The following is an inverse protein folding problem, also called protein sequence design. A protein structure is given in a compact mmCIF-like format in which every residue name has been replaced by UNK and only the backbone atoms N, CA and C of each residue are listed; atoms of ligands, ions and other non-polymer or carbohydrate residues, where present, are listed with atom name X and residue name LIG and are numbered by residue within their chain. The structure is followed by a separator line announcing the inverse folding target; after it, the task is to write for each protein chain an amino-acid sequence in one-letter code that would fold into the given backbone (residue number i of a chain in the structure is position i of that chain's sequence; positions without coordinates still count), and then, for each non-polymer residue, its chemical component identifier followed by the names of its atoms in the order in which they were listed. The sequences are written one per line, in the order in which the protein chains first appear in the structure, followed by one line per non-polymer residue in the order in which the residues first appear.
data_IF_863473807461
#
_entry.id   IF_863473807461
#
_cell.length_a   1.000
_cell.length_b   1.000
_cell.length_c   1.000
_cell.angle_alpha   90.00
_cell.angle_beta   90.00
_cell.angle_gamma   90.00
#
_symmetry.space_group_name_H-M   'P 1'
#
loop_
_entity.id
_entity.type
_entity.pdbx_description
1 polymer ?
#
# COMPACT_ATOMS: atom_id res chain seq x y z
N UNK A 1 -63.27 15.59 36.81
CA UNK A 1 -61.81 16.21 37.73
C UNK A 1 -61.60 14.61 38.44
N UNK A 2 -60.78 13.62 38.70
CA UNK A 2 -60.29 12.49 38.47
C UNK A 2 -58.55 12.64 39.29
N UNK A 3 -58.61 11.98 40.45
CA UNK A 3 -57.25 11.57 41.45
C UNK A 3 -57.60 10.56 42.37
N UNK A 4 -56.90 9.91 42.40
CA UNK A 4 -56.40 8.89 42.25
C UNK A 4 -56.03 7.52 43.95
N UNK A 5 -55.24 6.56 43.27
CA UNK A 5 -54.94 5.41 44.23
C UNK A 5 -55.14 4.04 43.68
N UNK A 6 -54.36 2.86 44.26
CA UNK A 6 -53.43 3.26 44.68
C UNK A 6 -52.69 1.59 44.96
N UNK A 7 -51.40 1.16 44.86
CA UNK A 7 -50.37 0.73 45.04
C UNK A 7 -51.72 -1.19 45.61
N UNK A 8 -50.67 -2.25 45.10
CA UNK A 8 -50.23 -3.30 45.80
C UNK A 8 -49.15 -4.26 45.00
N UNK A 9 -47.79 -4.51 45.70
CA UNK A 9 -46.99 -5.57 45.78
C UNK A 9 -47.41 -6.82 45.86
N UNK A 10 -46.47 -7.72 45.76
CA UNK A 10 -46.17 -9.39 46.26
C UNK A 10 -46.96 -10.59 45.07
N UNK A 11 -46.68 -11.82 44.91
CA UNK A 11 -45.45 -12.42 45.29
C UNK A 11 -45.57 -14.18 45.28
N UNK A 12 -44.58 -14.70 45.12
CA UNK A 12 -45.23 -16.24 44.77
C UNK A 12 -45.33 -17.18 43.79
N UNK A 13 -44.93 -18.09 43.65
CA UNK A 13 -44.12 -19.18 43.79
C UNK A 13 -42.91 -20.02 42.62
N UNK A 14 -42.56 -21.07 42.92
CA UNK A 14 -41.72 -21.45 41.84
C UNK A 14 -41.85 -22.64 41.47
N UNK A 15 -41.09 -22.94 40.45
CA UNK A 15 -40.71 -24.83 40.10
C UNK A 15 -41.69 -25.69 39.16
N UNK A 16 -40.64 -25.81 38.48
CA UNK A 16 -40.34 -27.09 37.60
C UNK A 16 -39.36 -26.97 36.24
N UNK A 17 -38.56 -28.04 36.79
CA UNK A 17 -37.26 -28.48 36.12
C UNK A 17 -38.19 -29.27 34.55
N UNK A 18 -37.57 -29.11 33.24
CA UNK A 18 -37.54 -29.60 32.39
C UNK A 18 -36.02 -29.74 31.79
N UNK A 19 -35.73 -30.85 31.71
CA UNK A 19 -34.43 -31.18 30.55
C UNK A 19 -34.95 -31.21 28.99
N UNK A 20 -34.81 -30.44 28.03
CA UNK A 20 -34.40 -30.91 26.64
C UNK A 20 -33.27 -31.14 26.01
N UNK A 21 -32.28 -31.82 25.72
CA UNK A 21 -31.04 -31.46 25.16
C UNK A 21 -31.37 -30.97 23.59
N UNK A 22 -30.21 -30.12 22.93
CA UNK A 22 -30.16 -29.55 21.65
C UNK A 22 -28.79 -29.75 21.31
N UNK A 23 -27.93 -29.96 20.36
CA UNK A 23 -26.83 -30.30 19.96
C UNK A 23 -26.36 -29.01 18.83
N UNK A 24 -25.63 -27.90 19.89
CA UNK A 24 -24.74 -27.27 19.11
C UNK A 24 -23.06 -27.75 18.77
N UNK A 25 -23.63 -27.98 17.21
CA UNK A 25 -21.81 -28.15 16.59
C UNK A 25 -21.01 -26.50 16.90
N UNK A 26 -19.89 -27.29 17.91
CA UNK A 26 -19.02 -26.17 17.99
C UNK A 26 -18.19 -26.25 16.77
N UNK A 27 -17.84 -25.05 16.17
CA UNK A 27 -16.64 -24.35 15.59
C UNK A 27 -16.10 -23.41 16.83
N UNK A 28 -14.68 -24.28 17.38
CA UNK A 28 -13.70 -23.27 18.12
C UNK A 28 -13.47 -22.33 17.39
N UNK A 29 -13.62 -21.46 18.33
CA UNK A 29 -12.44 -19.99 17.49
C UNK A 29 -11.66 -19.88 18.57
N UNK A 30 -10.11 -20.31 17.84
CA UNK A 30 -9.34 -20.12 18.84
C UNK A 30 -8.53 -18.48 19.23
N UNK A 31 -9.09 -17.78 20.18
CA UNK A 31 -8.36 -16.36 20.58
C UNK A 31 -6.79 -17.14 21.26
N UNK A 32 -6.02 -16.78 20.39
CA UNK A 32 -4.38 -16.56 20.50
C UNK A 32 -4.22 -15.04 21.52
N UNK A 33 -4.64 -15.35 22.78
CA UNK A 33 -4.33 -14.18 24.34
C UNK A 33 -2.43 -14.18 23.92
N UNK A 34 -2.08 -13.18 23.54
CA UNK A 34 -0.69 -13.11 23.42
C UNK A 34 -0.35 -12.25 24.96
N UNK A 35 0.37 -12.62 25.80
CA UNK A 35 0.86 -11.69 26.82
C UNK A 35 1.70 -11.50 26.84
N UNK A 36 2.14 -10.02 26.76
CA UNK A 36 3.24 -8.98 26.87
C UNK A 36 4.07 -9.86 28.28
N UNK A 37 4.95 -10.21 28.49
CA UNK A 37 5.61 -10.16 29.25
C UNK A 37 6.58 -9.15 29.99
N UNK A 38 6.40 -8.35 30.86
CA UNK A 38 7.47 -6.98 30.87
C UNK A 38 8.81 -7.44 31.34
N UNK A 39 9.71 -7.07 30.03
CA UNK A 39 11.07 -6.87 30.48
C UNK A 39 11.34 -5.56 31.21
N UNK A 40 12.08 -5.66 32.29
CA UNK A 40 12.37 -4.59 32.70
C UNK A 40 14.23 -4.28 32.33
N UNK A 41 14.31 -3.31 32.23
CA UNK A 41 15.57 -2.39 31.75
C UNK A 41 16.57 -2.46 33.00
N UNK A 42 17.82 -2.80 33.27
CA UNK A 42 19.26 -2.23 33.89
C UNK A 42 19.75 -0.92 33.71
N UNK A 43 19.31 -0.13 34.98
CA UNK A 43 20.30 0.76 34.88
C UNK A 43 21.87 0.80 34.45
N UNK A 44 22.46 1.99 33.65
CA UNK A 44 24.14 1.64 33.85
C UNK A 44 25.14 1.96 34.60
N UNK A 45 25.46 1.25 35.33
CA UNK A 45 26.39 1.34 36.22
C UNK A 45 27.66 2.32 36.00
N UNK A 46 28.52 3.09 36.53
CA UNK A 46 29.65 4.27 36.16
C UNK A 46 30.61 3.42 37.03
N UNK A 47 31.93 2.90 36.20
CA UNK A 47 33.03 3.21 36.80
C UNK A 47 34.21 2.58 35.23
N UNK A 48 34.76 3.30 34.97
CA UNK A 48 36.30 3.29 34.79
C UNK A 48 37.17 2.25 33.74
N UNK A 49 37.28 2.05 33.22
CA UNK A 49 38.88 2.14 32.72
C UNK A 49 39.34 2.22 31.26
N UNK A 50 40.44 3.07 31.18
CA UNK A 50 41.01 3.18 29.59
C UNK A 50 41.96 2.23 29.08
N UNK A 51 42.06 1.88 27.75
CA UNK A 51 43.32 1.83 27.45
C UNK A 51 43.21 2.36 25.94
N UNK A 52 44.23 3.32 25.23
CA UNK A 52 44.55 4.06 24.36
C UNK A 52 45.07 2.92 23.33
N UNK A 53 45.44 3.32 22.14
CA UNK A 53 46.44 3.66 21.10
C UNK A 53 46.04 4.33 19.74
N UNK A 54 47.51 4.94 19.02
CA UNK A 54 47.62 6.16 19.12
C UNK A 54 46.94 6.98 17.79
N UNK A 55 47.31 8.32 18.01
CA UNK A 55 46.99 9.81 16.86
C UNK A 55 48.75 9.48 16.60
N UNK A 56 48.01 9.33 14.88
CA UNK A 56 49.28 9.65 13.93
C UNK A 56 48.84 10.93 13.29
N UNK A 57 50.18 12.21 13.55
CA UNK A 57 49.92 13.44 12.92
C UNK A 57 51.30 13.28 11.92
N UNK A 58 50.79 13.95 10.88
CA UNK A 58 52.03 13.86 9.40
C UNK A 58 51.18 14.68 8.40
N UNK A 59 51.63 16.01 8.79
CA UNK A 59 51.72 16.59 6.94
C UNK A 59 52.98 16.55 6.10
N UNK A 60 52.46 16.83 5.02
CA UNK A 60 53.22 17.18 3.93
C UNK A 60 53.96 16.07 2.81
N UNK A 61 54.25 16.46 1.53
CA UNK A 61 53.15 16.37 0.63
C UNK A 61 53.87 15.64 -0.61
N UNK A 62 53.34 15.08 -1.77
CA UNK A 62 53.94 14.59 -3.11
C UNK A 62 54.70 13.48 -3.11
N UNK A 63 54.11 12.62 -3.28
CA UNK A 63 54.68 11.05 -3.88
C UNK A 63 53.14 10.08 -4.70
N UNK A 64 53.02 9.90 -5.36
CA UNK A 64 52.40 9.26 -6.73
C UNK A 64 52.56 7.69 -6.26
N UNK A 65 51.53 7.15 -5.91
CA UNK A 65 52.03 5.46 -5.97
C UNK A 65 50.36 5.14 -5.88
N UNK A 66 50.66 4.09 -7.38
CA UNK A 66 49.24 3.51 -7.76
C UNK A 66 49.23 2.36 -6.91
N UNK A 67 48.40 2.16 -6.32
CA UNK A 67 47.60 1.09 -5.65
C UNK A 67 46.41 0.66 -6.45
N UNK A 68 46.99 -0.75 -7.64
CA UNK A 68 45.53 -1.46 -8.00
C UNK A 68 44.97 -1.80 -6.67
N UNK A 69 43.82 -2.42 -6.61
CA UNK A 69 43.20 -3.31 -6.34
C UNK A 69 42.70 -4.27 -6.92
N UNK A 70 43.31 -5.79 -6.98
CA UNK A 70 42.67 -6.62 -7.45
C UNK A 70 41.50 -7.58 -6.19
N UNK A 71 40.63 -7.96 -7.02
CA UNK A 71 39.65 -8.67 -6.24
C UNK A 71 39.42 -9.40 -6.31
N UNK A 72 40.27 -10.68 -6.32
CA UNK A 72 39.53 -12.05 -6.61
C UNK A 72 38.49 -12.91 -5.79
N UNK A 73 37.21 -13.27 -6.50
CA UNK A 73 36.65 -14.31 -5.75
C UNK A 73 36.48 -15.90 -5.93
N UNK A 74 36.46 -16.60 -5.14
CA UNK A 74 36.17 -18.26 -5.48
C UNK A 74 34.97 -18.65 -5.14
N UNK A 75 34.43 -19.14 -5.91
CA UNK A 75 33.20 -19.81 -6.29
C UNK A 75 33.09 -21.18 -6.15
N UNK A 76 32.80 -22.49 -5.43
CA UNK A 76 33.01 -22.98 -5.10
C UNK A 76 31.78 -23.99 -5.49
N UNK A 77 31.47 -24.71 -6.54
CA UNK A 77 30.46 -25.30 -6.84
C UNK A 77 30.34 -26.99 -6.69
N UNK A 78 29.73 -27.49 -5.76
CA UNK A 78 29.95 -29.11 -4.95
C UNK A 78 30.21 -29.55 -6.61
N UNK A 79 30.99 -30.24 -6.58
CA UNK A 79 30.99 -31.66 -7.45
C UNK A 79 32.20 -31.98 -8.82
N UNK A 80 32.79 -30.66 -8.51
CA UNK A 80 34.28 -30.84 -9.52
C UNK A 80 35.42 -30.76 -9.04
N UNK A 81 36.25 -31.26 -9.50
CA UNK A 81 37.98 -31.51 -9.30
C UNK A 81 38.88 -30.56 -10.19
N UNK A 82 38.27 -29.51 -10.81
CA UNK A 82 39.10 -28.38 -11.17
C UNK A 82 38.70 -27.30 -11.44
N UNK A 83 39.58 -26.12 -10.48
CA UNK A 83 38.95 -25.11 -10.89
C UNK A 83 38.84 -24.20 -12.28
N UNK A 84 37.60 -23.48 -12.11
CA UNK A 84 37.65 -22.41 -13.57
C UNK A 84 37.73 -20.90 -13.32
N UNK A 85 39.25 -20.43 -13.85
CA UNK A 85 39.29 -19.43 -13.33
C UNK A 85 38.81 -18.20 -14.39
N UNK A 86 37.74 -17.19 -13.79
CA UNK A 86 36.99 -16.17 -14.51
C UNK A 86 37.36 -14.74 -14.48
N UNK A 87 38.33 -14.20 -15.48
CA UNK A 87 39.15 -13.07 -14.76
C UNK A 87 37.78 -11.95 -15.67
N UNK A 88 37.19 -11.07 -14.60
CA UNK A 88 36.31 -9.98 -15.40
C UNK A 88 37.29 -8.55 -15.50
N UNK A 89 37.21 -7.93 -16.54
CA UNK A 89 37.49 -6.55 -16.93
C UNK A 89 37.01 -5.53 -16.67
N UNK A 90 36.69 -5.01 -15.80
CA UNK A 90 36.05 -4.00 -15.59
C UNK A 90 36.36 -2.28 -16.57
N UNK A 91 36.30 -1.40 -17.61
CA UNK A 91 36.55 -0.46 -17.88
C UNK A 91 36.53 0.57 -17.24
N UNK A 92 37.62 1.48 -16.73
CA UNK A 92 37.77 2.65 -15.66
C UNK A 92 37.86 3.87 -17.18
N UNK A 93 36.57 4.43 -17.38
CA UNK A 93 36.61 5.61 -18.59
C UNK A 93 35.69 6.34 -17.42
N UNK A 94 36.42 7.73 -16.98
CA UNK A 94 35.78 8.87 -16.61
C UNK A 94 37.15 9.61 -16.65
N UNK A 95 37.56 10.46 -17.44
CA UNK A 95 38.09 11.63 -17.57
C UNK A 95 39.04 12.15 -18.95
N UNK A 96 38.46 13.65 -18.95
CA UNK A 96 38.80 14.52 -20.32
C UNK A 96 38.59 14.03 -21.25
N UNK A 97 37.46 14.88 -22.05
CA UNK A 97 36.96 15.80 -23.07
C UNK A 97 35.83 16.82 -22.50
N UNK A 98 36.94 17.87 -22.29
CA UNK A 98 35.77 19.54 -21.75
C UNK A 98 36.86 20.51 -22.90
N UNK A 99 37.53 20.51 -23.76
CA UNK A 99 37.40 21.73 -24.51
C UNK A 99 36.52 21.76 -25.54
N UNK A 100 35.84 23.20 -25.52
CA UNK A 100 34.69 23.68 -26.58
C UNK A 100 33.46 23.11 -26.43
N UNK A 101 32.29 23.34 -25.51
CA UNK A 101 31.03 23.99 -26.23
C UNK A 101 30.34 25.08 -25.19
N UNK A 102 29.66 26.02 -26.26
CA UNK A 102 29.69 27.59 -25.76
C UNK A 102 28.27 26.82 -24.84
N UNK A 103 27.76 27.53 -23.92
CA UNK A 103 26.63 27.38 -22.81
C UNK A 103 25.38 28.54 -23.25
N UNK A 104 24.77 28.04 -24.46
CA UNK A 104 23.54 28.92 -25.16
C UNK A 104 23.00 28.17 -25.92
N UNK A 105 21.77 27.38 -25.63
CA UNK A 105 20.39 26.87 -26.28
C UNK A 105 19.64 25.64 -25.55
N UNK A 106 18.56 25.75 -25.76
CA UNK A 106 18.11 24.61 -24.76
C UNK A 106 17.26 23.56 -26.35
N UNK A 107 17.28 22.17 -25.40
CA UNK A 107 17.67 21.20 -26.26
C UNK A 107 15.93 20.78 -26.80
N UNK A 108 15.86 20.04 -28.10
CA UNK A 108 14.66 20.04 -28.50
C UNK A 108 13.74 18.86 -28.85
N UNK A 109 12.31 18.82 -28.31
CA UNK A 109 11.56 17.30 -28.49
C UNK A 109 12.35 16.41 -29.64
N UNK A 110 12.74 16.50 -30.84
CA UNK A 110 13.04 16.21 -32.16
C UNK A 110 14.51 15.02 -31.42
N UNK A 111 15.31 15.52 -30.46
CA UNK A 111 16.82 14.79 -29.95
C UNK A 111 16.28 13.80 -29.22
N UNK A 112 15.30 13.91 -28.25
CA UNK A 112 14.92 12.27 -27.16
C UNK A 112 14.05 11.55 -28.32
N UNK A 113 13.19 11.51 -29.69
CA UNK A 113 13.07 10.59 -30.02
C UNK A 113 13.83 10.22 -31.64
N UNK A 114 14.95 10.40 -31.31
CA UNK A 114 15.88 9.34 -32.77
C UNK A 114 16.57 8.22 -31.36
N UNK A 115 16.61 7.90 -30.16
CA UNK A 115 17.33 7.35 -29.54
C UNK A 115 16.27 5.84 -29.04
N UNK A 116 15.36 5.49 -29.64
CA UNK A 116 14.62 4.49 -29.34
C UNK A 116 13.72 3.30 -30.35
N UNK A 117 14.21 3.31 -31.07
CA UNK A 117 14.38 2.38 -32.55
C UNK A 117 15.27 1.84 -33.48
N UNK A 118 15.84 0.37 -32.27
CA UNK A 118 16.77 -0.67 -32.45
C UNK A 118 17.22 -1.43 -31.78
N UNK A 119 15.54 -2.16 -31.82
CA UNK A 119 15.83 -3.92 -31.31
C UNK A 119 14.52 -4.19 -31.66
N UNK A 120 14.05 -5.33 -32.32
CA UNK A 120 12.97 -6.14 -32.29
C UNK A 120 12.31 -6.16 -34.11
N UNK A 121 13.16 -5.92 -35.29
CA UNK A 121 12.58 -6.96 -36.42
C UNK A 121 13.39 -8.24 -36.75
N UNK A 122 12.34 -8.76 -36.93
CA UNK A 122 12.99 -10.64 -37.17
C UNK A 122 12.17 -11.67 -36.98
N UNK A 123 11.80 -12.39 -37.82
CA UNK A 123 10.93 -13.69 -37.80
C UNK A 123 9.63 -13.90 -37.34
N UNK A 124 8.38 -14.79 -37.83
CA UNK A 124 8.40 -15.14 -39.46
C UNK A 124 7.20 -15.99 -39.12
N UNK A 125 6.37 -16.29 -40.57
CA UNK A 125 4.81 -16.32 -41.01
C UNK A 125 4.72 -17.68 -40.71
N UNK A 126 3.44 -18.21 -40.49
CA UNK A 126 2.61 -19.69 -41.19
C UNK A 126 2.33 -20.57 -40.13
N UNK A 127 0.92 -21.21 -40.04
CA UNK A 127 0.24 -22.38 -40.55
C UNK A 127 -0.96 -21.67 -40.16
N UNK A 128 -1.73 -21.97 -41.21
CA UNK A 128 -2.67 -22.63 -41.65
C UNK A 128 -3.34 -23.86 -41.51
N UNK A 129 -4.53 -24.28 -40.98
CA UNK A 129 -5.79 -25.46 -41.11
C UNK A 129 -5.64 -26.56 -39.82
N UNK A 130 -6.60 -26.09 -39.31
CA UNK A 130 -7.42 -27.32 -38.57
C UNK A 130 -8.85 -27.37 -38.04
N UNK A 131 -9.92 -27.41 -38.52
CA UNK A 131 -11.12 -27.25 -37.41
C UNK A 131 -11.72 -28.02 -37.23
N UNK A 132 -11.83 -27.32 -35.54
CA UNK A 132 -12.35 -28.29 -34.99
C UNK A 132 -13.46 -27.77 -34.20
N UNK A 133 -14.68 -28.26 -34.36
CA UNK A 133 -15.59 -27.60 -33.79
C UNK A 133 -15.53 -26.92 -32.01
N UNK A 134 -15.04 -25.46 -31.81
CA UNK A 134 -15.05 -24.90 -30.74
C UNK A 134 -16.44 -24.21 -30.11
N UNK A 135 -16.70 -24.95 -29.44
CA UNK A 135 -18.14 -24.07 -28.76
C UNK A 135 -17.31 -22.78 -28.19
N UNK A 136 -17.83 -21.84 -29.05
CA UNK A 136 -17.44 -20.42 -28.83
C UNK A 136 -17.82 -20.33 -27.34
N UNK A 137 -17.77 -20.34 -26.35
CA UNK A 137 -18.11 -19.96 -24.92
C UNK A 137 -17.53 -17.86 -25.29
N UNK A 138 -18.58 -16.92 -25.04
CA UNK A 138 -18.60 -16.00 -25.19
C UNK A 138 -17.22 -15.51 -24.12
N UNK A 139 -16.73 -15.00 -25.26
CA UNK A 139 -15.29 -14.99 -24.66
C UNK A 139 -15.40 -13.21 -23.53
N UNK A 140 -14.96 -14.14 -21.99
CA UNK A 140 -15.11 -12.31 -21.15
C UNK A 140 -15.05 -11.45 -21.29
N UNK A 141 -16.74 -10.72 -21.81
CA UNK A 141 -16.70 -9.28 -21.43
C UNK A 141 -15.57 -7.96 -21.81
N UNK A 142 -15.91 -7.12 -22.37
CA UNK A 142 -14.64 -6.23 -22.32
C UNK A 142 -14.94 -5.63 -21.22
N UNK A 143 -13.36 -5.64 -20.54
CA UNK A 143 -13.25 -5.20 -18.78
C UNK A 143 -13.78 -3.87 -19.27
N UNK A 144 -14.38 -3.26 -18.09
CA UNK A 144 -14.98 -1.48 -17.83
C UNK A 144 -13.45 -0.95 -17.87
N UNK A 145 -13.49 0.38 -18.17
CA UNK A 145 -12.49 1.38 -18.48
C UNK A 145 -11.78 1.58 -17.00
N UNK A 146 -12.81 1.48 -15.99
CA UNK A 146 -12.03 1.65 -14.74
C UNK A 146 -11.95 0.54 -14.16
N UNK A 147 -11.98 -1.32 -14.61
CA UNK A 147 -11.03 -1.93 -13.97
C UNK A 147 -9.79 -2.82 -14.80
N UNK A 148 -9.04 -3.28 -13.94
CA UNK A 148 -8.08 -4.00 -14.42
C UNK A 148 -8.11 -5.25 -13.44
N UNK A 149 -6.90 -6.10 -13.92
CA UNK A 149 -6.46 -7.65 -13.47
C UNK A 149 -5.55 -7.98 -12.99
N UNK A 150 -4.90 -7.82 -11.83
CA UNK A 150 -3.81 -8.45 -11.52
C UNK A 150 -3.91 -9.80 -11.38
N UNK A 151 -2.69 -10.51 -11.94
CA UNK A 151 -2.02 -11.88 -12.09
C UNK A 151 -0.62 -12.29 -11.40
N UNK A 152 -1.37 -12.21 -9.99
CA UNK A 152 -0.40 -12.51 -8.49
C UNK A 152 0.95 -13.50 -9.28
N UNK A 153 2.16 -13.50 -8.45
CA UNK A 153 3.12 -15.09 -9.11
C UNK A 153 2.62 -15.55 -8.04
N UNK A 154 1.93 -15.74 -7.13
CA UNK A 154 1.17 -16.80 -6.33
C UNK A 154 0.10 -16.54 -6.14
N UNK A 155 -1.04 -17.71 -6.91
CA UNK A 155 -2.49 -17.61 -7.62
C UNK A 155 -3.05 -17.91 -6.32
N UNK A 156 -2.64 -18.53 -4.99
CA UNK A 156 -3.21 -19.05 -3.83
C UNK A 156 -2.83 -18.12 -2.62
N UNK A 157 -1.86 -17.26 -2.50
CA UNK A 157 -1.38 -16.00 -1.52
C UNK A 157 -0.91 -14.87 -2.22
N UNK A 158 -1.65 -13.81 -2.16
CA UNK A 158 -1.27 -12.92 -2.73
C UNK A 158 -1.34 -11.36 -1.02
N UNK A 159 0.08 -10.86 -1.63
CA UNK A 159 0.25 -9.95 -0.15
C UNK A 159 0.63 -8.65 -0.98
N UNK A 160 -0.27 -7.63 -0.29
CA UNK A 160 -0.53 -6.52 -0.72
C UNK A 160 -0.21 -5.82 0.48
N UNK A 161 1.07 -4.62 -0.14
CA UNK A 161 1.16 -3.36 0.91
C UNK A 161 0.69 -2.07 0.90
N UNK A 162 0.26 -1.68 2.09
CA UNK A 162 -0.41 -0.52 1.87
C UNK A 162 0.57 0.47 2.41
N UNK A 163 0.74 1.50 2.00
CA UNK A 163 0.97 2.64 2.15
C UNK A 163 0.51 3.80 2.65
N UNK A 164 0.05 4.89 3.34
CA UNK A 164 -0.56 6.01 3.39
C UNK A 164 0.33 7.14 3.96
N UNK A 165 -0.10 8.43 3.91
CA UNK A 165 0.48 9.59 4.65
C UNK A 165 1.83 9.41 4.24
N UNK A 166 2.28 9.30 2.83
CA UNK A 166 3.88 9.86 2.77
C UNK A 166 4.64 11.14 2.92
N UNK A 167 3.30 12.15 2.75
CA UNK A 167 3.73 13.80 2.98
C UNK A 167 4.89 14.19 2.34
N UNK A 168 5.62 13.82 1.07
CA UNK A 168 6.54 14.10 0.61
C UNK A 168 6.45 15.81 0.47
N UNK A 169 7.99 16.30 0.53
CA UNK A 169 7.54 17.58 0.51
C UNK A 169 7.04 18.90 1.81
N UNK A 170 6.33 17.84 2.57
CA UNK A 170 5.72 18.66 3.73
C UNK A 170 6.69 19.55 3.96
N UNK A 171 5.95 19.99 5.13
CA UNK A 171 6.51 21.58 5.67
C UNK A 171 7.58 22.18 5.15
N UNK A 172 8.16 23.32 5.87
CA UNK A 172 8.78 24.48 5.14
C UNK A 172 10.33 24.07 4.76
N UNK A 173 10.89 23.49 5.62
CA UNK A 173 12.59 23.07 5.02
C UNK A 173 12.66 21.82 5.63
N UNK A 174 13.87 20.87 5.32
CA UNK A 174 14.06 19.47 5.28
C UNK A 174 13.76 18.66 4.37
N UNK A 175 12.86 19.18 3.72
CA UNK A 175 12.64 18.23 2.36
C UNK A 175 13.52 16.77 1.89
N UNK A 176 14.58 17.22 1.87
CA UNK A 176 15.71 16.07 1.22
C UNK A 176 15.50 15.03 2.88
N UNK A 177 15.63 15.50 3.81
CA UNK A 177 15.87 14.32 4.97
C UNK A 177 14.63 14.00 5.00
N UNK A 178 13.28 14.66 5.13
CA UNK A 178 12.19 13.44 5.31
C UNK A 178 11.51 12.85 4.04
N UNK A 179 12.17 12.99 2.80
CA UNK A 179 11.69 12.19 1.91
C UNK A 179 13.11 11.24 1.49
N UNK A 180 13.76 11.32 1.68
CA UNK A 180 14.98 10.44 1.58
C UNK A 180 14.53 9.26 3.06
N UNK A 181 13.86 9.62 4.05
CA UNK A 181 13.19 8.62 5.03
C UNK A 181 12.05 8.29 4.82
N UNK A 182 11.25 8.81 4.30
CA UNK A 182 10.17 8.13 3.57
C UNK A 182 10.53 7.04 2.27
N UNK A 183 11.57 7.45 1.70
CA UNK A 183 11.33 6.44 0.26
C UNK A 183 12.66 5.47 1.30
N UNK A 184 13.19 5.32 2.11
CA UNK A 184 13.82 4.60 3.14
C UNK A 184 13.01 3.54 3.28
N UNK A 185 12.06 3.79 4.48
CA UNK A 185 11.04 3.04 5.10
C UNK A 185 10.12 2.23 4.35
N UNK A 186 9.65 2.73 2.98
CA UNK A 186 9.05 2.39 1.93
C UNK A 186 10.15 1.02 1.29
N UNK A 187 11.35 1.27 0.63
CA UNK A 187 12.32 0.44 0.23
C UNK A 187 12.35 -0.87 1.32
N UNK A 188 12.14 -0.26 2.29
CA UNK A 188 12.70 -1.37 3.79
C UNK A 188 11.24 -2.62 3.69
N UNK A 189 10.40 -1.69 3.69
CA UNK A 189 9.04 -2.20 4.17
C UNK A 189 8.98 -3.48 2.73
N UNK A 190 8.97 -3.01 1.83
CA UNK A 190 9.15 -3.88 0.45
C UNK A 190 10.03 -4.98 0.09
N UNK A 191 11.32 -4.51 0.49
CA UNK A 191 12.30 -5.94 0.87
C UNK A 191 11.77 -6.99 1.85
N UNK A 192 11.54 -6.32 3.13
CA UNK A 192 10.97 -6.61 4.05
C UNK A 192 9.86 -7.71 4.03
N UNK A 193 9.07 -7.64 2.98
CA UNK A 193 7.64 -7.91 3.16
C UNK A 193 7.40 -8.73 1.51
N UNK A 194 8.13 -8.24 0.59
CA UNK A 194 8.05 -9.30 -0.37
C UNK A 194 6.35 -8.81 -0.85
N UNK A 195 6.00 -8.02 -1.49
CA UNK A 195 4.71 -7.82 -1.42
C UNK A 195 4.28 -8.12 -3.07
N UNK A 196 3.00 -8.31 -3.59
CA UNK A 196 2.61 -8.47 -4.54
C UNK A 196 2.11 -7.23 -5.53
N UNK A 197 1.31 -6.26 -4.60
CA UNK A 197 1.21 -5.29 -4.62
C UNK A 197 1.23 -4.36 -3.65
N UNK A 198 1.36 -3.16 -4.21
CA UNK A 198 1.36 -1.65 -3.44
C UNK A 198 0.19 -0.92 -3.34
N UNK A 199 -0.88 -0.44 -2.45
CA UNK A 199 -1.85 0.19 -2.73
C UNK A 199 -1.37 1.32 -1.83
N UNK A 200 -1.41 2.49 -2.68
CA UNK A 200 -1.35 3.49 -1.85
C UNK A 200 -2.76 4.41 -1.29
N UNK A 201 -2.70 4.38 -0.62
CA UNK A 201 -4.43 5.51 0.27
C UNK A 201 -3.62 6.60 0.40
N UNK A 202 -3.48 7.80 -0.43
CA UNK A 202 -3.65 9.21 -0.62
C UNK A 202 -2.61 9.91 0.71
N UNK A 203 -2.33 11.26 0.33
CA UNK A 203 -1.36 12.21 0.88
C UNK A 203 0.24 11.77 0.69
N UNK A 204 0.46 11.67 -0.45
CA UNK A 204 1.47 11.83 -1.23
C UNK A 204 2.28 12.58 -0.89
N UNK A 205 1.98 14.20 -1.38
CA UNK A 205 2.44 15.17 -1.25
C UNK A 205 1.48 16.34 -1.00
N UNK A 206 1.93 17.47 -0.52
CA UNK A 206 1.26 18.62 0.36
C UNK A 206 0.33 19.70 -0.67
N UNK A 207 -0.45 19.73 -0.02
CA UNK A 207 -1.22 20.92 -0.89
C UNK A 207 -0.64 21.95 -1.68
N UNK A 208 -1.58 22.13 -3.14
CA UNK A 208 -0.88 22.60 -4.43
C UNK A 208 -0.99 24.73 -3.73
N UNK A 209 -0.03 24.89 -2.95
CA UNK A 209 -0.28 26.62 -2.45
C UNK A 209 0.75 27.25 -3.19
N UNK A 210 1.22 26.25 -3.98
CA UNK A 210 2.60 27.27 -4.79
C UNK A 210 2.73 26.95 -5.99
N UNK A 211 1.76 26.53 -6.39
CA UNK A 211 1.47 25.40 -8.09
C UNK A 211 2.43 24.70 -8.07
N UNK A 212 3.19 24.11 -7.41
CA UNK A 212 4.27 22.53 -7.70
C UNK A 212 3.36 21.22 -7.42
N UNK A 213 2.14 20.88 -6.84
CA UNK A 213 1.30 20.10 -7.12
C UNK A 213 1.99 18.79 -8.09
N UNK A 214 2.26 19.26 -9.31
CA UNK A 214 2.31 18.69 -10.00
C UNK A 214 4.33 18.27 -9.78
N UNK A 215 4.88 18.73 -9.62
CA UNK A 215 6.36 18.62 -9.50
C UNK A 215 6.39 17.21 -8.21
N UNK A 216 5.75 17.55 -7.71
CA UNK A 216 5.57 16.53 -5.89
C UNK A 216 5.27 15.14 -6.22
N UNK A 217 3.92 15.18 -7.13
CA UNK A 217 3.03 14.33 -7.53
C UNK A 217 4.64 12.96 -8.75
N UNK A 218 5.36 13.97 -9.37
CA UNK A 218 6.18 13.31 -10.35
C UNK A 218 7.04 12.51 -9.32
N UNK A 219 7.78 13.37 -8.82
CA UNK A 219 8.60 13.13 -7.79
C UNK A 219 7.95 11.39 -6.82
N UNK A 220 6.94 12.04 -6.08
CA UNK A 220 6.14 10.33 -5.81
C UNK A 220 5.93 8.83 -6.92
N UNK A 221 5.67 9.46 -7.79
CA UNK A 221 4.82 8.96 -8.80
C UNK A 221 6.62 8.00 -9.29
N UNK A 222 7.85 8.48 -9.12
CA UNK A 222 8.91 7.58 -9.79
C UNK A 222 9.57 6.87 -8.33
N UNK A 223 9.03 7.36 -6.89
CA UNK A 223 9.15 6.49 -5.67
C UNK A 223 8.70 5.15 -5.78
N UNK A 224 7.09 5.38 -6.66
CA UNK A 224 6.61 3.95 -6.72
C UNK A 224 7.12 3.74 -8.07
N UNK A 225 7.21 4.10 -8.92
CA UNK A 225 8.28 3.05 -10.25
C UNK A 225 9.32 2.41 -9.19
N UNK A 226 10.00 3.24 -8.67
CA UNK A 226 11.09 2.53 -8.28
C UNK A 226 10.99 1.41 -7.42
N UNK A 227 9.86 1.33 -6.58
CA UNK A 227 10.09 0.22 -5.68
C UNK A 227 9.78 -1.49 -6.92
N UNK A 228 9.54 -1.15 -8.09
CA UNK A 228 9.82 -2.44 -8.73
C UNK A 228 8.84 -3.64 -8.69
N UNK A 229 7.62 -3.24 -7.94
CA UNK A 229 6.24 -4.29 -7.76
C UNK A 229 5.31 -3.23 -8.51
N UNK A 230 3.91 -3.81 -8.79
CA UNK A 230 3.24 -3.37 -9.24
C UNK A 230 1.98 -2.72 -7.98
N UNK A 231 1.42 -1.47 -8.26
CA UNK A 231 1.22 -0.71 -7.67
C UNK A 231 -0.36 0.09 -8.20
N UNK A 232 -1.11 0.53 -7.13
CA UNK A 232 -2.01 1.35 -7.83
C UNK A 232 -2.02 2.80 -6.78
N UNK A 233 -3.00 3.71 -6.41
CA UNK A 233 -3.41 4.69 -5.93
C UNK A 233 -4.48 4.93 -5.78
N UNK A 234 -5.19 5.69 -4.51
CA UNK A 234 -6.05 5.96 -4.13
C UNK A 234 -5.61 7.82 -3.83
N UNK A 235 -7.00 8.27 -4.34
CA UNK A 235 -6.07 9.86 -4.12
C UNK A 235 -6.83 10.42 -2.56
N UNK A 236 -5.40 11.23 -1.65
CA UNK A 236 -6.07 11.85 -0.22
C UNK A 236 -6.52 13.45 -0.70
N UNK A 237 -6.61 13.98 0.83
CA UNK A 237 -7.24 15.64 0.46
C UNK A 237 -5.88 16.43 0.16
N UNK A 238 -4.82 16.04 0.38
CA UNK A 238 -3.56 16.79 0.36
C UNK A 238 -3.07 17.04 -1.24
N UNK A 239 -3.81 15.90 -1.84
CA UNK A 239 -3.29 15.33 -3.37
C UNK A 239 -3.52 16.45 -4.21
N UNK A 240 -3.28 17.46 -3.84
CA UNK A 240 -3.97 18.99 -5.12
C UNK A 240 -3.02 18.90 -6.19
N UNK A 241 -3.64 19.26 -7.35
CA UNK A 241 -3.01 19.40 -7.97
C UNK A 241 -3.87 20.67 -9.07
N UNK A 242 -3.15 21.56 -10.49
CA UNK A 242 -3.97 22.38 -11.05
C UNK A 242 -4.48 21.61 -12.53
N UNK A 243 -3.93 20.49 -12.48
CA UNK A 243 -4.98 19.91 -13.60
C UNK A 243 -4.93 18.19 -13.03
N UNK A 244 -6.38 18.02 -12.87
CA UNK A 244 -5.91 16.17 -12.01
C UNK A 244 -6.47 15.41 -13.53
N UNK A 245 -6.54 16.04 -14.48
CA UNK A 245 -6.53 14.68 -15.89
C UNK A 245 -4.91 14.81 -15.81
N UNK A 246 -4.30 15.62 -15.67
CA UNK A 246 -2.57 15.61 -16.53
C UNK A 246 -2.03 14.06 -14.72
N UNK A 247 -2.82 14.38 -13.40
CA UNK A 247 -2.14 13.56 -12.84
C UNK A 247 -2.76 12.18 -12.96
N UNK A 248 -4.37 12.17 -13.54
CA UNK A 248 -4.90 10.57 -13.62
C UNK A 248 -4.10 10.08 -15.03
N UNK A 249 -3.48 10.66 -15.69
CA UNK A 249 -2.71 10.15 -16.98
C UNK A 249 -1.23 9.66 -16.19
N UNK A 250 -0.80 10.86 -15.63
CA UNK A 250 0.76 9.90 -15.10
C UNK A 250 0.48 8.91 -14.48
N UNK A 251 -0.74 8.98 -13.37
CA UNK A 251 -1.10 7.69 -12.70
C UNK A 251 -1.17 6.68 -13.81
N UNK A 252 -1.89 6.30 -14.48
CA UNK A 252 -1.84 5.37 -15.69
C UNK A 252 -1.03 5.24 -16.38
N UNK A 253 -0.51 6.28 -17.21
CA UNK A 253 0.87 5.55 -17.91
C UNK A 253 2.02 5.19 -16.74
N UNK A 254 2.28 4.97 -15.53
CA UNK A 254 3.53 5.41 -15.24
C UNK A 254 3.93 3.87 -14.80
N UNK A 255 4.91 3.51 -14.81
CA UNK A 255 6.06 2.36 -14.78
C UNK A 255 4.96 1.52 -13.60
N UNK A 256 4.95 -0.06 -14.22
CA UNK A 256 4.00 -0.74 -12.86
C UNK A 256 3.08 -0.48 -12.61
N UNK A 257 2.82 0.61 -12.57
CA UNK A 257 1.06 1.06 -12.40
C UNK A 257 -0.06 0.23 -13.01
N UNK A 258 -1.18 -0.16 -11.96
CA UNK A 258 -2.27 -0.99 -12.28
C UNK A 258 -3.62 0.00 -12.05
N UNK A 259 -3.24 1.55 -11.98
CA UNK A 259 -3.92 2.36 -11.72
C UNK A 259 -5.25 2.87 -13.01
N UNK A 260 -6.15 2.59 -12.89
CA UNK A 260 -7.12 2.67 -14.35
C UNK A 260 -8.78 3.34 -13.31
N UNK A 261 -8.32 4.92 -12.76
CA UNK A 261 -9.31 5.59 -12.16
C UNK A 261 -9.58 6.85 -12.98
N UNK A 262 -8.66 6.77 -14.41
CA UNK A 262 -8.95 8.13 -14.81
C UNK A 262 -10.28 8.78 -15.53
N UNK A 263 -11.06 7.77 -16.18
CA UNK A 263 -12.10 8.33 -16.57
C UNK A 263 -13.73 8.24 -15.24
N UNK A 264 -13.48 7.93 -14.21
CA UNK A 264 -13.70 8.02 -13.08
C UNK A 264 -13.32 8.59 -11.68
N UNK A 265 -12.58 9.69 -12.36
CA UNK A 265 -12.25 10.81 -10.87
C UNK A 265 -11.15 10.47 -9.99
N UNK A 266 -10.26 8.99 -10.64
CA UNK A 266 -9.89 8.16 -9.17
C UNK A 266 -10.31 7.08 -9.03
N UNK A 267 -11.80 6.79 -9.10
CA UNK A 267 -12.61 5.13 -9.14
C UNK A 267 -11.83 4.12 -9.44
N UNK A 268 -11.47 3.35 -9.21
CA UNK A 268 -11.17 1.99 -10.28
C UNK A 268 -11.37 0.66 -9.13
N UNK A 269 -11.38 -0.57 -9.42
CA UNK A 269 -11.22 -1.83 -9.79
C UNK A 269 -10.14 -2.70 -10.01
N UNK A 270 -9.68 -3.20 -8.49
CA UNK A 270 -8.81 -4.70 -9.44
C UNK A 270 -8.82 -5.65 -8.94
N UNK A 271 -9.38 -6.74 -9.85
CA UNK A 271 -9.85 -7.99 -9.86
C UNK A 271 -8.16 -8.57 -9.52
N UNK A 272 -8.18 -9.35 -8.35
CA UNK A 272 -6.80 -10.58 -8.06
C UNK A 272 -7.33 -12.07 -8.58
N UNK A 273 -6.86 -12.28 -9.59
CA UNK A 273 -6.66 -13.52 -10.17
C UNK A 273 -6.07 -14.86 -9.33
N UNK A 274 -7.40 -15.55 -9.14
CA UNK A 274 -6.61 -16.76 -8.16
C UNK A 274 -6.25 -18.23 -9.70
N UNK A 275 -6.83 -19.51 -9.21
CA UNK A 275 -5.79 -20.97 -9.94
C UNK A 275 -6.32 -20.43 -11.25
N UNK A 276 -7.41 -21.33 -12.08
CA UNK A 276 -7.09 -20.90 -13.20
C UNK A 276 -7.55 -19.86 -13.88
N UNK A 277 -6.96 -18.40 -13.36
CA UNK A 277 -7.27 -17.36 -13.83
C UNK A 277 -8.85 -16.78 -12.99
N UNK A 278 -9.30 -17.85 -12.10
CA UNK A 278 -10.76 -16.98 -11.85
C UNK A 278 -10.51 -16.38 -11.11
N UNK A 279 -11.81 -15.53 -11.43
CA UNK A 279 -11.27 -13.81 -10.07
C UNK A 279 -11.98 -13.89 -8.91
N UNK A 280 -10.93 -13.83 -8.18
CA UNK A 280 -10.70 -14.42 -6.74
C UNK A 280 -11.30 -13.30 -5.45
N UNK A 281 -10.78 -12.19 -5.56
CA UNK A 281 -11.15 -11.23 -5.08
C UNK A 281 -11.36 -9.87 -6.15
N UNK A 282 -11.51 -8.79 -5.49
CA UNK A 282 -11.98 -7.38 -6.17
C UNK A 282 -11.02 -6.57 -4.77
N UNK A 283 -10.90 -5.56 -5.36
CA UNK A 283 -9.97 -4.06 -4.36
C UNK A 283 -10.83 -3.06 -5.10
N UNK A 284 -11.42 -2.63 -4.15
CA UNK A 284 -12.30 -1.33 -4.65
C UNK A 284 -11.45 -0.08 -4.31
N UNK A 285 -10.99 0.75 -5.25
CA UNK A 285 -10.39 1.83 -4.97
C UNK A 285 -10.84 3.08 -5.03
N UNK A 286 -11.45 3.71 -3.82
CA UNK A 286 -12.39 4.85 -3.67
C UNK A 286 -11.67 6.25 -3.43
N UNK A 287 -11.57 7.04 -4.63
CA UNK A 287 -11.20 8.67 -4.46
C UNK A 287 -12.31 9.18 -3.67
N UNK A 288 -11.49 9.53 -2.14
CA UNK A 288 -12.54 10.11 -1.11
C UNK A 288 -12.65 11.89 -1.30
N UNK A 289 -11.71 12.39 -2.29
CA UNK A 289 -11.53 13.64 -2.44
C UNK A 289 -11.03 14.52 -1.28
N UNK A 290 -11.77 15.67 -1.24
CA UNK A 290 -11.56 16.12 0.25
C UNK A 290 -12.68 16.28 1.43
N UNK A 291 -13.79 15.50 0.95
CA UNK A 291 -14.97 15.48 1.37
C UNK A 291 -15.41 14.25 2.37
N UNK A 292 -14.52 13.22 1.79
CA UNK A 292 -15.08 11.86 2.27
C UNK A 292 -15.79 11.11 1.68
N UNK A 293 -16.29 9.73 2.07
CA UNK A 293 -17.44 8.74 1.38
C UNK A 293 -18.73 9.89 0.87
N UNK A 294 -19.08 10.59 0.22
CA UNK A 294 -20.06 11.61 0.00
C UNK A 294 -21.14 11.12 -0.71
N UNK A 295 -22.03 11.58 -1.57
CA UNK A 295 -23.02 11.52 -2.54
C UNK A 295 -22.30 10.72 -3.55
N UNK A 296 -21.63 12.09 -4.04
CA UNK A 296 -20.82 11.21 -5.80
C UNK A 296 -19.99 10.04 -5.31
N UNK A 297 -19.46 9.95 -4.20
CA UNK A 297 -18.40 8.08 -4.13
C UNK A 297 -19.35 7.17 -4.19
N UNK A 298 -20.53 7.87 -3.07
CA UNK A 298 -21.73 6.61 -3.15
C UNK A 298 -22.54 6.12 -4.29
N UNK A 299 -23.05 7.43 -4.97
CA UNK A 299 -23.23 6.99 -6.31
C UNK A 299 -22.24 6.56 -7.64
N UNK A 300 -21.34 6.80 -7.34
CA UNK A 300 -20.35 5.68 -8.26
C UNK A 300 -20.71 4.34 -7.81
N UNK A 301 -20.50 4.20 -6.62
CA UNK A 301 -20.76 2.87 -6.23
C UNK A 301 -22.14 2.03 -6.70
N UNK A 302 -23.13 2.87 -6.29
CA UNK A 302 -24.36 2.70 -6.99
C UNK A 302 -24.17 1.85 -8.04
N UNK A 303 -23.85 2.38 -9.27
CA UNK A 303 -23.49 2.70 -10.33
C UNK A 303 -23.09 1.25 -10.63
N UNK A 304 -21.70 0.78 -10.33
CA UNK A 304 -21.37 -0.07 -10.79
C UNK A 304 -21.88 -1.67 -10.45
N UNK A 305 -22.67 -1.06 -9.20
CA UNK A 305 -22.93 -2.22 -8.78
C UNK A 305 -23.73 -3.85 -9.25
N UNK A 306 -24.32 -3.21 -10.47
CA UNK A 306 -24.85 -4.10 -11.06
C UNK A 306 -23.68 -4.63 -12.61
N UNK A 307 -22.81 -4.33 -12.43
CA UNK A 307 -21.35 -4.47 -13.14
C UNK A 307 -20.59 -5.54 -12.73
N UNK A 308 -20.76 -5.37 -11.05
CA UNK A 308 -19.79 -6.03 -9.90
C UNK A 308 -20.32 -7.94 -10.05
N UNK A 309 -19.49 -9.00 -9.92
CA UNK A 309 -20.11 -10.21 -10.03
C UNK A 309 -20.45 -9.94 -8.34
N UNK A 310 -21.46 -11.06 -7.96
CA UNK A 310 -22.64 -10.45 -6.35
C UNK A 310 -21.22 -11.78 -5.79
N UNK A 311 -20.99 -12.62 -5.71
CA UNK A 311 -20.34 -13.72 -5.17
C UNK A 311 -18.78 -13.30 -4.95
N UNK A 312 -18.15 -12.32 -5.47
CA UNK A 312 -17.00 -12.09 -5.05
C UNK A 312 -16.77 -11.50 -3.92
N UNK A 313 -15.42 -11.37 -2.77
CA UNK A 313 -15.64 -10.91 -2.04
C UNK A 313 -14.77 -9.63 -2.22
N UNK A 314 -14.73 -8.71 -2.06
CA UNK A 314 -13.83 -7.18 -1.84
C UNK A 314 -13.26 -7.04 -0.88
N UNK A 315 -12.24 -6.12 -0.56
CA UNK A 315 -11.88 -5.08 0.23
C UNK A 315 -11.76 -3.71 -0.31
N UNK A 316 -11.98 -2.97 0.52
CA UNK A 316 -12.14 -1.22 0.11
C UNK A 316 -11.03 -0.73 0.80
N UNK A 317 -10.67 0.22 -0.40
CA UNK A 317 -9.30 1.45 -0.03
C UNK A 317 -9.67 2.73 -0.12
N UNK A 318 -9.80 3.63 0.65
CA UNK A 318 -9.69 4.92 0.36
C UNK A 318 -9.49 5.65 1.24
N UNK A 319 -8.92 7.21 1.24
CA UNK A 319 -8.30 7.66 2.23
C UNK A 319 -8.65 8.56 3.44
N UNK A 320 -10.15 8.91 3.60
CA UNK A 320 -10.72 9.35 4.25
C UNK A 320 -11.56 8.49 5.01
N UNK A 321 -11.58 8.43 6.37
CA UNK A 321 -11.96 7.39 7.10
C UNK A 321 -13.61 7.40 7.23
N UNK A 322 -14.59 6.80 6.99
CA UNK A 322 -15.96 6.82 7.37
C UNK A 322 -16.18 6.73 8.69
N UNK A 323 -17.39 7.07 9.57
CA UNK A 323 -17.82 7.35 10.86
C UNK A 323 -17.50 6.32 11.60
N UNK A 324 -17.74 5.07 11.41
CA UNK A 324 -18.13 3.46 11.84
C UNK A 324 -16.62 2.95 12.27
N UNK A 325 -15.36 3.78 11.97
CA UNK A 325 -14.07 3.98 12.42
C UNK A 325 -14.14 4.76 13.86
N UNK A 326 -14.59 5.53 14.23
CA UNK A 326 -14.34 6.11 15.69
C UNK A 326 -15.95 5.73 16.32
N UNK A 327 -16.67 4.85 15.96
CA UNK A 327 -18.06 4.06 16.43
C UNK A 327 -16.73 2.72 17.11
N UNK A 328 -16.29 2.06 16.21
CA UNK A 328 -15.58 0.54 16.43
C UNK A 328 -14.39 0.67 17.53
N UNK A 329 -13.91 2.12 17.83
CA UNK A 329 -12.92 2.34 19.18
C UNK A 329 -14.09 3.30 20.38
N UNK A 330 -14.73 3.34 20.09
CA UNK A 330 -16.07 4.14 21.39
C UNK A 330 -17.16 2.87 22.15
N UNK A 331 -17.04 2.05 21.17
CA UNK A 331 -17.75 0.83 21.96
C UNK A 331 -16.75 -0.36 21.81
N UNK A 332 -15.18 0.08 22.32
CA UNK A 332 -14.55 -1.02 22.86
C UNK A 332 -14.33 -2.27 21.48
N UNK A 333 -14.99 -2.35 20.13
CA UNK A 333 -14.60 -3.53 19.35
C UNK A 333 -13.43 -3.27 18.71
N UNK A 334 -12.22 -2.37 18.79
CA UNK A 334 -11.03 -2.26 18.24
C UNK A 334 -10.03 -2.74 18.81
N UNK A 335 -8.61 -3.30 18.13
CA UNK A 335 -7.27 -3.85 18.91
C UNK A 335 -6.65 -2.45 17.87
N UNK A 336 -5.76 -2.00 18.69
CA UNK A 336 -4.54 -1.36 18.05
C UNK A 336 -4.12 0.03 18.86
N UNK A 337 -3.61 1.29 17.97
CA UNK A 337 -3.26 2.50 18.86
C UNK A 337 -4.19 3.65 18.59
N UNK A 338 -4.73 4.49 19.00
CA UNK A 338 -5.46 5.55 18.74
C UNK A 338 -4.67 7.01 19.81
N UNK A 339 -4.53 7.62 18.68
CA UNK A 339 -3.61 8.79 19.51
C UNK A 339 -4.36 10.21 19.06
N UNK A 340 -5.16 10.19 18.07
CA UNK A 340 -5.86 11.24 17.37
C UNK A 340 -7.13 11.05 17.44
N UNK A 341 -8.09 12.10 17.39
CA UNK A 341 -9.19 11.86 16.81
C UNK A 341 -9.62 11.27 15.31
N UNK A 342 -10.18 10.84 15.05
CA UNK A 342 -11.38 10.32 13.73
C UNK A 342 -11.50 11.56 12.47
N UNK A 343 -11.20 11.71 11.68
CA UNK A 343 -11.04 12.58 10.57
C UNK A 343 -12.63 12.30 9.67
N UNK A 344 -13.56 11.93 9.49
CA UNK A 344 -14.07 11.79 8.84
C UNK A 344 -14.85 12.67 7.86
N UNK A 345 -14.30 13.77 7.56
CA UNK A 345 -14.94 15.02 6.78
C UNK A 345 -16.20 14.83 6.75
N UNK A 346 -16.77 14.91 6.01
CA UNK A 346 -18.65 15.19 5.08
C UNK A 346 -19.04 14.09 5.55
N UNK A 347 -18.33 13.09 5.74
CA UNK A 347 -19.24 11.52 5.32
C UNK A 347 -20.37 11.72 6.57
N UNK A 348 -21.17 11.15 6.03
CA UNK A 348 -22.50 11.16 6.73
C UNK A 348 -22.89 9.80 7.58
N UNK A 349 -22.55 8.91 7.35
CA UNK A 349 -22.47 7.48 8.42
C UNK A 349 -23.37 6.52 7.52
N UNK A 350 -23.88 6.71 6.36
CA UNK A 350 -24.58 5.64 5.60
C UNK A 350 -23.69 4.86 4.53
N UNK A 351 -22.45 5.17 4.72
CA UNK A 351 -21.24 4.49 3.66
C UNK A 351 -21.10 2.84 3.57
N UNK A 352 -21.24 2.66 5.32
CA UNK A 352 -20.98 1.02 5.20
C UNK A 352 -22.01 0.22 4.92
N UNK A 353 -23.14 0.52 4.76
CA UNK A 353 -23.85 -0.21 4.66
C UNK A 353 -24.00 -0.55 2.79
N UNK A 354 -23.89 0.74 2.34
CA UNK A 354 -23.46 0.39 0.90
C UNK A 354 -22.75 -0.43 0.73
N UNK A 355 -20.92 -0.18 1.41
CA UNK A 355 -19.99 -1.03 1.10
C UNK A 355 -20.02 -2.47 1.19
N UNK A 356 -20.87 -3.01 2.31
CA UNK A 356 -21.20 -3.93 2.71
C UNK A 356 -22.57 -4.74 1.53
N UNK A 357 -23.11 -3.87 1.11
CA UNK A 357 -24.12 -4.78 0.17
C UNK A 357 -23.05 -4.79 -1.36
N UNK A 358 -21.98 -4.23 -1.55
CA UNK A 358 -20.84 -4.76 -2.57
C UNK A 358 -20.12 -5.93 -2.20
N UNK A 359 -20.39 -6.54 -0.79
CA UNK A 359 -19.59 -7.85 -0.89
C UNK A 359 -18.49 -7.31 -0.02
N UNK A 360 -18.06 -6.23 0.43
CA UNK A 360 -16.85 -5.75 0.79
C UNK A 360 -16.78 -6.44 2.53
N UNK A 361 -15.57 -6.78 2.56
CA UNK A 361 -15.16 -7.70 4.14
C UNK A 361 -14.66 -7.05 4.64
N UNK A 362 -13.60 -6.22 4.45
CA UNK A 362 -12.78 -4.97 5.08
C UNK A 362 -12.69 -3.73 4.19
N UNK A 363 -12.52 -2.57 4.77
CA UNK A 363 -12.03 -1.51 4.27
C UNK A 363 -10.72 -1.04 4.97
N UNK A 364 -9.79 -0.39 4.47
CA UNK A 364 -8.69 0.15 4.71
C UNK A 364 -8.53 2.07 4.47
N UNK A 365 -8.10 2.40 5.44
CA UNK A 365 -7.71 4.02 5.04
C UNK A 365 -7.04 4.42 5.50
N UNK A 366 -6.62 5.56 5.98
CA UNK A 366 -5.50 6.28 5.68
C UNK A 366 -5.57 7.81 6.68
N UNK A 367 -5.25 9.45 6.68
CA UNK A 367 -5.68 10.28 6.67
C UNK A 367 -5.38 10.81 8.16
N UNK A 368 -5.73 10.06 9.57
CA UNK A 368 -5.24 9.86 10.91
C UNK A 368 -3.71 9.77 11.18
N UNK A 369 -2.53 10.07 11.10
CA UNK A 369 -1.28 9.72 11.02
C UNK A 369 -0.98 9.42 12.20
N UNK A 370 -1.70 8.75 13.09
CA UNK A 370 -1.20 8.41 14.24
C UNK A 370 -2.34 7.44 14.78
N UNK A 371 -2.98 6.87 14.44
CA UNK A 371 -4.07 6.22 14.04
C UNK A 371 -3.61 4.80 13.25
N UNK A 372 -3.89 3.54 14.28
CA UNK A 372 -3.57 2.16 13.83
C UNK A 372 -4.33 0.97 14.60
N UNK A 373 -5.48 1.09 14.26
CA UNK A 373 -5.99 -0.14 14.70
C UNK A 373 -7.00 -0.64 13.83
N UNK A 374 -7.73 -2.01 14.08
CA UNK A 374 -8.68 -2.07 13.56
C UNK A 374 -10.18 -2.97 14.12
N UNK A 375 -10.99 -3.16 13.55
CA UNK A 375 -12.19 -3.66 14.51
C UNK A 375 -13.66 -3.47 13.80
N UNK A 376 -14.58 -4.66 13.34
CA UNK A 376 -15.66 -5.54 13.12
C UNK A 376 -16.84 -4.77 13.66
N UNK A 377 -17.34 -3.67 12.54
CA UNK A 377 -18.80 -3.15 12.85
C UNK A 377 -19.48 -3.96 11.50
N UNK A 378 -20.66 -4.56 12.15
CA UNK A 378 -21.71 -4.47 11.04
C UNK A 378 -21.28 -5.86 9.91
N UNK A 379 -20.47 -6.81 10.36
CA UNK A 379 -19.95 -7.92 9.55
C UNK A 379 -18.51 -7.42 8.86
N UNK A 380 -18.08 -5.77 8.57
CA UNK A 380 -16.91 -5.42 7.91
C UNK A 380 -15.86 -5.14 8.61
N UNK A 381 -14.68 -5.55 8.17
CA UNK A 381 -13.62 -4.82 9.14
C UNK A 381 -13.61 -3.88 8.57
N UNK A 382 -13.02 -2.59 9.11
CA UNK A 382 -12.58 -1.26 9.47
C UNK A 382 -10.82 -0.99 9.93
N UNK A 383 -10.32 -0.87 9.11
CA UNK A 383 -8.75 -1.00 9.66
C UNK A 383 -7.80 0.73 9.21
N UNK A 384 -7.15 1.27 10.37
CA UNK A 384 -6.42 1.81 9.73
C UNK A 384 -4.93 1.93 9.27
N UNK A 385 -4.63 1.87 8.10
CA UNK A 385 -3.39 2.00 7.50
C UNK A 385 -2.34 2.91 8.36
N UNK A 386 -0.98 2.57 8.89
CA UNK A 386 -0.55 3.00 9.82
C UNK A 386 0.80 3.73 8.76
N UNK A 387 0.66 5.46 8.83
CA UNK A 387 0.99 6.36 8.75
C UNK A 387 3.09 6.19 7.48
N UNK A 388 3.08 6.30 6.62
CA UNK A 388 4.25 5.75 6.12
C UNK A 388 5.26 6.86 6.32
N UNK A 389 5.15 7.95 5.72
CA UNK A 389 5.81 9.65 5.66
C UNK A 389 6.44 9.63 6.58
N UNK A 390 8.21 10.20 7.25
CA UNK A 390 8.52 10.61 8.18
C UNK A 390 8.24 12.19 7.31
N UNK A 391 7.44 12.63 6.37
CA UNK A 391 7.05 14.08 5.88
C UNK A 391 5.76 14.40 6.62
N UNK A 392 4.65 13.88 7.27
CA UNK A 392 4.05 13.82 7.94
C UNK A 392 4.09 13.93 9.38
N UNK A 393 3.01 14.72 10.06
CA UNK A 393 3.08 14.94 11.46
C UNK A 393 3.08 13.64 12.32
N UNK A 394 3.38 13.25 14.09
CA UNK A 394 2.77 11.85 14.60
C UNK A 394 4.03 10.98 14.25
N UNK A 395 4.67 11.29 14.00
CA UNK A 395 6.08 10.23 14.12
C UNK A 395 6.55 10.17 15.01
N UNK A 396 6.71 11.68 16.49
CA UNK A 396 7.09 11.42 17.05
C UNK A 396 5.91 10.44 18.41
N UNK A 397 4.85 10.63 18.18
CA UNK A 397 3.85 9.45 19.16
C UNK A 397 3.62 8.39 18.51
N UNK A 398 3.84 8.08 17.13
CA UNK A 398 3.34 6.49 16.42
C UNK A 398 4.97 6.59 15.69
N UNK A 399 5.33 5.21 15.84
CA UNK A 399 6.64 5.06 14.58
C UNK A 399 5.86 4.54 13.62
N UNK A 400 6.93 5.29 12.32
CA UNK A 400 6.18 5.30 10.62
C UNK A 400 6.09 3.87 10.20
N UNK A 401 5.46 3.75 9.05
CA UNK A 401 5.39 1.64 8.63
C UNK A 401 4.58 1.67 7.95
N UNK A 402 3.51 0.44 7.78
CA UNK A 402 2.91 0.39 6.53
C UNK A 402 1.87 -0.67 7.11
N UNK A 403 1.34 -0.79 6.10
CA UNK A 403 0.03 -2.33 6.78
C UNK A 403 0.64 -3.62 5.60
N UNK A 404 0.74 -4.86 5.87
CA UNK A 404 0.55 -5.98 5.10
C UNK A 404 -0.42 -6.44 5.11
N UNK A 405 -1.08 -6.69 4.31
CA UNK A 405 -2.61 -7.67 3.89
C UNK A 405 -1.91 -8.62 3.18
N UNK A 406 -2.80 -9.63 3.67
CA UNK A 406 -2.37 -10.91 2.66
C UNK A 406 -4.18 -11.94 2.59
N UNK A 407 -4.27 -12.19 1.22
CA UNK A 407 -4.93 -12.88 1.05
C UNK A 407 -4.91 -14.43 0.65
N UNK A 408 -6.06 -15.20 1.17
CA UNK A 408 -5.92 -16.64 0.66
C UNK A 408 -7.39 -16.41 -0.82
N UNK A 409 -6.99 -16.47 -1.77
CA UNK A 409 -7.30 -16.62 -2.58
C UNK A 409 -8.60 -18.03 -2.89
N UNK A 410 -8.17 -19.10 -2.21
CA UNK A 410 -8.96 -20.10 -2.60
C UNK A 410 -9.99 -20.36 -1.38
N UNK A 411 -9.42 -19.99 -0.31
CA UNK A 411 -10.06 -20.34 1.27
C UNK A 411 -11.14 -18.61 1.13
N UNK A 412 -10.97 -17.92 0.33
CA UNK A 412 -11.29 -16.51 0.22
C UNK A 412 -11.36 -15.72 1.43
N UNK A 413 -10.27 -16.12 2.49
CA UNK A 413 -10.08 -15.18 3.62
C UNK A 413 -8.75 -14.09 3.67
N UNK A 414 -8.48 -13.42 4.77
CA UNK A 414 -7.54 -11.93 4.69
C UNK A 414 -6.93 -12.21 6.13
N UNK A 415 -5.84 -11.55 6.14
CA UNK A 415 -5.56 -11.23 7.44
C UNK A 415 -4.94 -9.94 7.35
N UNK A 416 -4.19 -9.06 7.82
CA UNK A 416 -3.62 -8.33 8.24
C UNK A 416 -2.96 -7.62 9.63
N UNK A 417 -1.19 -7.41 8.93
CA UNK A 417 -0.83 -6.53 10.56
C UNK A 417 0.04 -5.32 9.80
N UNK A 418 0.49 -4.79 11.08
CA UNK A 418 1.17 -3.52 11.11
C UNK A 418 2.78 -3.95 10.94
N UNK A 419 3.10 -3.47 9.64
CA UNK A 419 4.70 -3.82 9.57
C UNK A 419 5.66 -2.27 9.77
N UNK A 420 6.63 -2.53 10.75
CA UNK A 420 7.92 -1.52 10.82
C UNK A 420 9.17 -1.75 10.17
N UNK A 421 9.43 -0.22 9.46
CA UNK A 421 11.25 -1.10 8.40
C UNK A 421 11.71 -2.20 9.43
#
# INVERSE_FOLDING_TARGET
MGRPGSVHRLGTAAGRAGHFADKSGGRTVCAYRQRFDSLHWPEPSANGQSSGWPRFVGNDPGGVCRAFRHRTYFAAARGSKTPVIVTIRIPCSWRNDMEGYDMKKPLTRRDFLARSVRAGAGAALFAAGCVGKSHVEPALTHLHEWETRLHPPNPRHVRILQFTDLHFFAGKTGHDITNNASVSIMKTLVKKTSPDLVVVTGDSWPENRDNRGEEFMRFAVAQFEALGVPWTYVWGNHDQLPDFDVGHRMMASARNSIYCGASTGGHHVIGILGHHKQLAWQLLCINTHRDGLVKPEQDWLREISASLPPNVPRLAFFHIPIKQYDDIWKNDLAVGVKKENVMSEKEDGTSLALLKSLNVRACFCGHDHTNDYGGVFDGVELVYGRATGAGGYGGEKLPKGGKLITLDCRAQTYQWKTVLP
#
